data_IF_312437295549
#
_entry.id   IF_312437295549
#
_cell.length_a   1.000
_cell.length_b   1.000
_cell.length_c   1.000
_cell.angle_alpha   90.00
_cell.angle_beta   90.00
_cell.angle_gamma   90.00
#
_symmetry.space_group_name_H-M   'P 1'
#
loop_
_entity.id
_entity.type
_entity.pdbx_description
1 polymer ?
#
# COMPACT_ATOMS: atom_id res chain seq x y z
N UNK A 1 -9.66 13.87 19.61
CA UNK A 1 -10.18 13.80 17.59
C UNK A 1 -10.57 12.92 17.46
N UNK A 2 -12.33 12.92 17.09
CA UNK A 2 -12.88 12.10 16.40
C UNK A 2 -12.97 11.18 15.37
N UNK A 3 -12.70 10.08 15.15
CA UNK A 3 -12.17 8.96 14.98
C UNK A 3 -12.78 9.41 12.90
N UNK A 4 -12.21 9.28 11.97
CA UNK A 4 -12.56 9.51 10.59
C UNK A 4 -13.45 7.69 10.28
N UNK A 5 -14.82 7.85 10.39
CA UNK A 5 -15.60 6.74 9.73
C UNK A 5 -15.26 6.31 9.10
N UNK A 6 -14.80 6.46 8.30
CA UNK A 6 -13.79 5.68 6.68
C UNK A 6 -12.56 5.25 7.03
N UNK A 7 -12.16 5.93 7.12
CA UNK A 7 -10.26 5.32 7.69
C UNK A 7 -10.48 4.61 9.38
N UNK A 8 -11.55 4.29 9.97
CA UNK A 8 -12.09 3.45 11.22
C UNK A 8 -12.14 2.20 10.52
N UNK A 9 -12.64 1.98 9.01
CA UNK A 9 -13.13 0.77 9.32
C UNK A 9 -11.84 0.03 8.53
N UNK A 10 -10.62 0.39 8.24
CA UNK A 10 -9.29 -0.17 7.13
C UNK A 10 -8.67 -1.10 8.31
N UNK A 11 -8.53 -2.10 7.58
CA UNK A 11 -7.43 -3.36 8.47
C UNK A 11 -5.88 -2.91 8.34
N UNK A 12 -5.33 -3.28 9.10
CA UNK A 12 -3.89 -3.02 9.66
C UNK A 12 -2.86 -2.69 7.66
N UNK A 13 -2.44 -2.46 7.59
CA UNK A 13 -1.90 -2.16 6.53
C UNK A 13 -0.45 -3.20 6.34
N UNK A 14 0.13 -4.29 7.19
CA UNK A 14 0.71 -5.33 6.70
C UNK A 14 -0.63 -6.35 6.47
N UNK A 15 -1.95 -6.83 7.36
CA UNK A 15 -2.56 -7.33 7.00
C UNK A 15 -3.24 -6.94 5.91
N UNK A 16 -3.83 -5.72 5.30
CA UNK A 16 -3.77 -5.71 3.46
C UNK A 16 -3.11 -5.56 2.85
N UNK A 17 -1.83 -5.76 2.91
CA UNK A 17 -0.72 -6.03 1.89
C UNK A 17 -0.71 -7.67 1.70
N UNK A 18 -0.72 -8.16 3.05
CA UNK A 18 -0.51 -10.04 2.82
C UNK A 18 -2.13 -10.29 2.74
N UNK A 19 -3.26 -9.82 2.52
CA UNK A 19 -4.33 -10.47 1.70
C UNK A 19 -4.71 -10.36 0.38
N UNK A 20 -3.86 -8.96 -0.09
CA UNK A 20 -3.71 -8.99 -1.67
C UNK A 20 -2.52 -9.72 -2.18
N UNK A 21 -1.70 -9.74 -1.57
CA UNK A 21 -0.40 -10.85 -1.85
C UNK A 21 -0.98 -12.07 -2.41
N UNK A 22 -1.64 -12.59 -1.20
CA UNK A 22 -2.58 -13.73 -1.36
C UNK A 22 -3.48 -13.75 -2.30
N UNK A 23 -4.74 -12.80 -2.37
CA UNK A 23 -5.34 -12.61 -4.03
C UNK A 23 -4.80 -12.71 -5.36
N UNK A 24 -3.12 -12.05 -5.25
CA UNK A 24 -2.50 -11.84 -6.50
C UNK A 24 -1.99 -13.59 -7.14
N UNK A 25 -1.92 -14.41 -6.45
CA UNK A 25 -1.89 -15.73 -6.71
C UNK A 25 -3.38 -16.50 -7.79
N UNK A 26 -4.34 -16.20 -7.52
CA UNK A 26 -5.60 -16.63 -7.94
C UNK A 26 -5.94 -15.84 -9.32
N UNK A 27 -5.59 -14.63 -9.54
CA UNK A 27 -5.82 -14.06 -10.55
C UNK A 27 -5.13 -14.84 -11.65
N UNK A 28 -5.46 -15.12 -13.11
CA UNK A 28 -5.09 -15.35 -14.17
C UNK A 28 -4.94 -14.40 -15.44
N UNK A 29 -3.97 -13.86 -16.48
CA UNK A 29 -4.24 -13.47 -17.51
C UNK A 29 -4.06 -14.50 -18.53
N UNK A 30 -4.65 -14.27 -19.80
CA UNK A 30 -3.41 -15.28 -21.14
C UNK A 30 -2.54 -14.27 -21.50
N UNK A 31 -2.36 -12.60 -21.04
CA UNK A 31 -1.46 -12.08 -21.68
C UNK A 31 -0.37 -11.50 -21.05
N UNK A 32 -0.64 -12.17 -19.14
CA UNK A 32 0.73 -11.87 -18.22
C UNK A 32 0.27 -13.42 -17.51
N UNK A 33 1.69 -13.94 -16.87
CA UNK A 33 1.70 -15.07 -16.04
C UNK A 33 2.38 -14.84 -14.62
N UNK A 34 2.83 -13.96 -14.00
CA UNK A 34 3.90 -13.92 -13.48
C UNK A 34 3.32 -13.41 -12.32
N UNK A 35 1.84 -13.18 -12.38
CA UNK A 35 1.49 -12.83 -10.89
C UNK A 35 2.31 -13.29 -9.45
N UNK A 36 2.77 -13.77 -9.63
CA UNK A 36 3.74 -14.52 -8.44
C UNK A 36 4.87 -13.36 -8.26
N UNK A 37 5.22 -12.43 -8.50
CA UNK A 37 6.05 -11.18 -8.65
C UNK A 37 5.71 -10.32 -7.96
N UNK A 38 4.30 -9.87 -8.05
CA UNK A 38 3.68 -8.92 -7.66
C UNK A 38 3.38 -9.35 -6.05
N UNK A 39 2.54 -10.87 -5.68
CA UNK A 39 2.29 -11.28 -4.72
C UNK A 39 3.73 -11.33 -3.33
N UNK A 40 5.03 -11.73 -4.17
CA UNK A 40 6.10 -12.14 -3.49
C UNK A 40 6.64 -10.18 -2.43
N UNK A 41 6.62 -9.54 -3.89
CA UNK A 41 6.55 -8.06 -3.15
C UNK A 41 5.73 -7.63 -2.16
N UNK A 42 4.72 -8.24 -2.52
CA UNK A 42 3.51 -7.35 -1.18
C UNK A 42 3.78 -8.38 0.12
N UNK A 43 4.44 -9.47 0.21
CA UNK A 43 4.84 -10.37 0.89
C UNK A 43 6.20 -9.82 1.56
N UNK A 44 6.61 -9.02 0.90
CA UNK A 44 8.15 -8.91 1.81
C UNK A 44 7.60 -7.74 2.41
N UNK A 45 6.50 -6.68 1.99
CA UNK A 45 6.55 -5.53 2.38
C UNK A 45 5.63 -5.85 3.45
N UNK A 46 4.50 -6.97 3.62
CA UNK A 46 3.65 -7.42 4.91
C UNK A 46 4.35 -7.75 5.93
N UNK A 47 5.27 -8.85 6.11
CA UNK A 47 6.61 -9.00 6.45
C UNK A 47 7.64 -8.69 7.47
N UNK A 48 7.72 -7.12 6.47
CA UNK A 48 8.91 -6.35 7.23
C UNK A 48 8.24 -5.76 8.59
N UNK A 49 8.54 -6.37 10.27
CA UNK A 49 8.45 -5.98 11.33
C UNK A 49 9.21 -4.04 11.48
N UNK A 50 10.31 -4.45 11.46
CA UNK A 50 11.21 -3.41 11.49
C UNK A 50 12.47 -3.72 10.61
N UNK A 51 13.04 -2.07 10.25
CA UNK A 51 14.55 -2.42 9.90
C UNK A 51 15.28 -2.00 11.21
N UNK A 52 15.99 -2.38 11.37
CA UNK A 52 16.92 -2.31 13.25
C UNK A 52 17.87 -1.42 12.62
N UNK A 53 17.95 -0.52 13.09
CA UNK A 53 19.17 0.78 13.55
C UNK A 53 19.82 0.39 14.42
N UNK A 54 21.64 0.55 14.24
CA UNK A 54 22.13 -0.15 15.64
C UNK A 54 23.30 1.12 16.03
N UNK A 55 22.97 2.49 16.25
CA UNK A 55 23.82 3.80 16.14
C UNK A 55 25.12 3.29 17.62
N UNK A 56 24.70 2.42 18.26
CA UNK A 56 25.28 1.91 19.13
C UNK A 56 26.87 1.15 18.88
N UNK A 57 26.54 0.60 17.65
CA UNK A 57 27.70 -0.16 16.77
C UNK A 57 28.60 0.67 16.94
N UNK A 58 28.75 2.34 16.75
CA UNK A 58 29.52 3.54 16.28
C UNK A 58 29.81 4.05 17.59
N UNK A 59 28.72 3.80 18.56
CA UNK A 59 29.26 4.35 20.01
C UNK A 59 30.62 3.90 20.82
N UNK A 60 31.27 5.31 21.48
CA UNK A 60 32.21 5.00 22.16
C UNK A 60 31.95 4.87 23.20
N UNK A 61 32.92 4.75 24.10
CA UNK A 61 32.92 4.06 25.72
C UNK A 61 32.10 5.04 26.70
N UNK A 62 31.20 6.21 25.53
CA UNK A 62 30.13 7.26 26.29
C UNK A 62 28.54 6.39 26.88
N UNK A 63 28.50 5.57 25.68
CA UNK A 63 27.40 4.77 26.02
C UNK A 63 27.10 4.35 27.20
N UNK A 64 28.59 3.27 28.12
CA UNK A 64 28.35 2.82 29.16
C UNK A 64 28.68 3.94 30.60
N UNK A 65 29.33 5.16 30.64
CA UNK A 65 29.28 6.01 31.19
C UNK A 65 28.61 7.03 31.33
N UNK A 66 28.21 7.64 30.09
CA UNK A 66 27.12 8.47 30.11
C UNK A 66 25.80 8.44 30.01
N UNK A 67 24.69 8.83 30.80
CA UNK A 67 23.53 8.38 30.16
C UNK A 67 23.09 8.98 29.63
N UNK A 68 23.17 10.53 29.10
CA UNK A 68 22.81 11.18 28.21
C UNK A 68 22.90 10.66 27.03
N UNK A 69 23.79 10.39 26.84
CA UNK A 69 24.65 9.21 26.06
C UNK A 69 23.87 8.59 25.42
N UNK A 70 23.62 7.55 26.48
CA UNK A 70 23.05 6.81 25.95
C UNK A 70 21.48 6.00 25.68
N UNK A 71 20.99 7.53 26.24
CA UNK A 71 19.83 8.40 26.04
C UNK A 71 19.21 8.23 24.93
N UNK A 72 20.86 9.25 24.01
CA UNK A 72 20.59 9.87 22.23
C UNK A 72 20.86 8.67 21.49
N UNK A 73 21.58 7.92 21.71
CA UNK A 73 21.46 6.46 20.72
C UNK A 73 20.04 5.88 20.97
N UNK A 74 19.83 5.71 22.39
CA UNK A 74 18.40 5.05 21.70
C UNK A 74 17.48 5.33 20.96
N UNK A 75 17.03 6.94 20.77
CA UNK A 75 16.26 7.95 20.63
C UNK A 75 16.55 7.65 19.20
N UNK A 76 17.71 7.63 18.54
CA UNK A 76 18.37 7.34 17.39
C UNK A 76 17.98 6.47 16.45
N UNK A 77 18.20 5.17 17.20
CA UNK A 77 17.49 4.16 16.41
C UNK A 77 16.17 4.02 16.90
N UNK A 78 15.93 4.82 17.79
CA UNK A 78 13.81 4.17 17.51
C UNK A 78 13.53 5.18 16.50
N UNK A 79 14.13 6.17 16.16
CA UNK A 79 13.67 7.72 15.16
C UNK A 79 13.90 7.00 13.77
N UNK A 80 15.21 6.64 13.71
CA UNK A 80 15.85 5.89 12.23
C UNK A 80 15.16 4.20 11.94
N UNK A 81 15.41 3.35 13.12
CA UNK A 81 14.33 2.35 12.45
C UNK A 81 13.09 2.58 12.22
N UNK A 82 12.39 3.46 12.74
CA UNK A 82 10.67 3.55 12.48
C UNK A 82 10.49 4.11 11.01
N UNK A 83 11.51 5.20 10.80
CA UNK A 83 11.36 6.12 9.67
C UNK A 83 11.80 5.07 8.43
N UNK A 84 13.06 4.28 8.71
CA UNK A 84 13.62 3.44 7.70
C UNK A 84 12.69 2.33 7.17
N UNK A 85 11.68 1.88 7.95
CA UNK A 85 11.02 1.11 7.95
C UNK A 85 9.64 1.17 6.94
N UNK A 86 9.27 2.41 7.24
CA UNK A 86 7.81 2.97 6.51
C UNK A 86 8.46 3.39 4.90
N UNK A 87 10.00 3.78 5.02
CA UNK A 87 10.52 4.00 3.22
C UNK A 87 10.65 2.45 2.66
N UNK A 88 11.08 1.25 3.62
CA UNK A 88 11.68 0.04 3.20
C UNK A 88 10.03 -0.29 2.27
N UNK A 89 9.42 -0.28 3.56
CA UNK A 89 7.40 -0.96 3.16
C UNK A 89 7.06 -0.57 2.15
N UNK A 90 7.26 1.37 2.11
CA UNK A 90 6.84 1.95 0.54
C UNK A 90 7.43 1.63 -0.41
N UNK A 91 8.86 1.33 -0.65
CA UNK A 91 9.44 0.48 -1.44
C UNK A 91 9.23 -0.62 -2.29
N UNK A 92 9.04 -2.01 -1.59
CA UNK A 92 8.64 -2.84 -1.79
C UNK A 92 7.46 -2.71 -2.49
N UNK A 93 6.21 -2.00 -2.13
CA UNK A 93 5.07 -1.90 -2.66
C UNK A 93 4.93 -1.21 -3.44
N UNK A 94 6.09 -0.43 -3.81
CA UNK A 94 5.90 0.40 -5.08
C UNK A 94 7.12 -1.00 -6.43
N UNK A 95 7.75 -1.55 -5.51
CA UNK A 95 7.94 -2.56 -7.02
C UNK A 95 6.92 -3.90 -7.20
N UNK A 96 5.93 -3.77 -5.92
CA UNK A 96 5.08 -4.50 -6.45
C UNK A 96 4.21 -4.17 -7.39
N UNK A 97 3.97 -2.43 -7.26
CA UNK A 97 3.30 -1.37 -8.54
C UNK A 97 3.58 -1.83 -9.89
N UNK A 98 5.08 -1.72 -9.99
CA UNK A 98 5.25 -1.33 -11.36
C UNK A 98 6.00 -3.19 -11.77
N UNK A 99 5.28 -3.85 -11.32
CA UNK A 99 5.20 -5.44 -11.45
C UNK A 99 4.03 -5.06 -12.42
N UNK A 100 2.92 -4.33 -11.44
CA UNK A 100 1.80 -4.55 -11.49
C UNK A 100 1.70 -3.72 -13.27
N UNK A 101 2.28 -2.97 -13.16
CA UNK A 101 2.01 -2.02 -14.12
C UNK A 101 2.71 -2.52 -15.36
N UNK A 102 3.51 -3.55 -15.69
CA UNK A 102 4.32 -4.49 -16.56
C UNK A 102 2.90 -5.51 -17.20
N UNK A 103 2.28 -5.73 -16.00
CA UNK A 103 1.17 -6.22 -16.45
C UNK A 103 -0.37 -5.66 -16.80
N UNK A 104 -0.46 -4.39 -16.73
CA UNK A 104 -1.47 -3.82 -16.83
C UNK A 104 -1.14 -3.19 -18.21
N UNK A 105 -0.06 -3.07 -18.56
CA UNK A 105 0.28 -2.44 -19.90
C UNK A 105 0.34 -3.65 -21.38
N UNK A 106 0.09 -4.56 -20.82
CA UNK A 106 -0.15 -5.74 -21.94
C UNK A 106 -1.58 -5.31 -22.62
N UNK A 107 -2.14 -4.72 -21.70
CA UNK A 107 -3.91 -4.15 -22.31
C UNK A 107 -3.52 -2.83 -23.22
N UNK A 108 -2.63 -2.66 -23.18
CA UNK A 108 -2.51 -1.17 -23.88
C UNK A 108 -2.11 -1.13 -25.30
N UNK A 109 -3.12 -0.59 -26.31
CA UNK A 109 -2.96 -0.46 -27.22
C UNK A 109 -2.67 0.84 -28.14
N UNK A 110 -1.70 1.03 -29.03
CA UNK A 110 -0.62 2.43 -29.82
C UNK A 110 -1.77 2.75 -30.23
N UNK A 111 -2.47 4.08 -30.41
CA UNK A 111 -3.02 4.77 -30.91
C UNK A 111 -2.54 5.19 -32.65
N UNK A 112 -3.05 5.35 -33.49
CA UNK A 112 -2.30 5.57 -34.71
C UNK A 112 -1.54 7.22 -34.93
N UNK A 113 -1.81 7.78 -33.78
CA UNK A 113 -0.86 9.04 -33.48
C UNK A 113 0.22 9.07 -33.06
N UNK A 114 0.40 7.60 -31.87
CA UNK A 114 1.73 7.40 -31.45
C UNK A 114 2.47 6.46 -32.66
N UNK A 115 2.01 5.59 -33.40
CA UNK A 115 1.98 4.60 -34.47
C UNK A 115 3.24 5.86 -34.89
N UNK A 116 2.67 7.20 -35.52
CA UNK A 116 3.38 7.93 -36.51
C UNK A 116 4.24 8.87 -35.98
N UNK A 117 4.48 9.14 -34.25
CA UNK A 117 5.03 9.83 -33.90
C UNK A 117 6.52 9.12 -33.17
N UNK A 118 6.72 7.53 -33.47
CA UNK A 118 7.44 6.55 -33.10
C UNK A 118 7.33 6.59 -31.08
N UNK A 119 6.70 7.13 -30.71
CA UNK A 119 6.84 7.63 -29.57
C UNK A 119 6.31 6.19 -28.66
N UNK A 120 6.88 5.76 -28.22
CA UNK A 120 6.81 4.75 -27.26
C UNK A 120 6.94 5.10 -25.49
N UNK A 121 5.87 5.14 -25.48
CA UNK A 121 5.54 5.34 -23.48
C UNK A 121 6.09 3.90 -23.07
N UNK A 122 6.91 4.51 -21.74
CA UNK A 122 6.45 3.28 -20.70
C UNK A 122 5.78 2.84 -19.81
N UNK A 123 5.83 1.15 -19.34
CA UNK A 123 4.67 0.63 -18.56
C UNK A 123 3.85 1.45 -17.66
N UNK A 124 4.97 2.17 -16.96
CA UNK A 124 4.11 3.20 -15.94
C UNK A 124 2.65 3.96 -16.59
N UNK A 125 3.58 4.44 -17.60
CA UNK A 125 2.69 5.39 -18.46
C UNK A 125 1.52 5.01 -19.13
N UNK A 126 2.07 3.84 -20.09
CA UNK A 126 0.73 3.01 -20.47
C UNK A 126 -0.24 2.49 -19.32
N UNK A 127 -0.16 1.91 -18.12
CA UNK A 127 -0.69 2.12 -17.19
C UNK A 127 -1.85 2.88 -16.61
N UNK A 128 -1.20 4.09 -16.32
CA UNK A 128 -1.85 5.32 -15.78
C UNK A 128 -2.74 5.72 -17.04
N UNK A 129 -2.90 5.70 -18.62
CA UNK A 129 -3.63 6.13 -19.48
C UNK A 129 -4.84 4.90 -19.36
N UNK A 130 -4.80 3.52 -19.06
CA UNK A 130 -5.60 2.47 -19.12
C UNK A 130 -5.96 2.55 -17.46
N UNK A 131 -5.55 3.17 -16.61
CA UNK A 131 -6.68 3.39 -15.30
C UNK A 131 -7.39 4.41 -15.08
N UNK A 132 -7.12 5.52 -16.17
CA UNK A 132 -7.92 6.49 -16.12
C UNK A 132 -9.24 5.96 -17.06
N UNK A 133 -9.49 4.61 -17.34
CA UNK A 133 -10.80 4.40 -17.85
C UNK A 133 -11.19 3.46 -17.28
N UNK A 134 -10.58 3.16 -16.43
CA UNK A 134 -11.17 2.02 -15.02
C UNK A 134 -12.33 2.04 -14.93
N UNK A 135 -13.28 0.98 -14.60
CA UNK A 135 -15.15 1.32 -13.88
C UNK A 135 -14.61 1.58 -12.29
N UNK A 136 -15.56 2.55 -12.36
CA UNK A 136 -15.60 2.88 -10.81
C UNK A 136 -16.16 2.06 -9.57
N UNK A 137 -16.82 0.75 -10.38
CA UNK A 137 -17.07 -0.41 -9.67
C UNK A 137 -16.37 -1.27 -9.11
N UNK A 138 -14.76 -1.02 -9.70
CA UNK A 138 -13.67 -1.62 -9.61
C UNK A 138 -12.46 -0.59 -8.53
N UNK A 139 -13.43 0.01 -8.34
CA UNK A 139 -12.61 0.90 -7.11
C UNK A 139 -12.94 0.23 -5.65
N UNK A 140 -12.26 0.37 -4.84
CA UNK A 140 -12.08 0.07 -3.51
C UNK A 140 -13.30 1.00 -2.85
N UNK A 141 -14.04 0.50 -1.60
CA UNK A 141 -14.84 1.06 -0.96
C UNK A 141 -14.19 2.60 -0.59
N UNK A 142 -14.19 3.67 -0.72
CA UNK A 142 -13.70 4.87 -0.07
C UNK A 142 -12.54 4.91 -0.95
N UNK A 143 -12.27 4.75 -1.66
CA UNK A 143 -10.77 4.92 -2.74
C UNK A 143 -10.94 6.11 -2.66
N UNK A 144 -11.68 7.24 -3.25
CA UNK A 144 -11.40 8.87 -3.57
C UNK A 144 -10.97 9.51 -2.16
N UNK A 145 -11.59 9.04 -0.81
CA UNK A 145 -11.40 9.59 0.25
C UNK A 145 -9.79 9.18 0.49
N UNK A 146 -9.51 8.06 0.77
CA UNK A 146 -7.88 7.48 0.62
C UNK A 146 -6.99 8.56 -0.29
N UNK A 147 -7.29 8.84 -1.63
CA UNK A 147 -6.27 9.23 -2.35
C UNK A 147 -6.72 11.09 -1.93
N UNK A 148 -7.58 11.60 -1.11
CA UNK A 148 -7.60 13.05 -0.97
C UNK A 148 -7.00 12.94 0.39
N UNK A 149 -7.09 12.04 1.24
CA UNK A 149 -5.96 11.81 2.49
C UNK A 149 -4.84 11.87 2.00
N UNK A 150 -4.36 11.31 0.96
CA UNK A 150 -3.07 11.21 0.81
C UNK A 150 -2.19 12.46 0.00
N UNK A 151 -3.53 13.62 -0.40
CA UNK A 151 -2.88 14.76 -1.02
C UNK A 151 -2.60 15.30 0.33
N UNK A 152 -4.09 15.34 0.70
CA UNK A 152 -3.82 16.29 2.21
C UNK A 152 -2.03 16.25 2.77
N UNK A 153 -1.75 14.96 2.98
CA UNK A 153 -0.62 14.59 3.07
C UNK A 153 0.77 15.15 2.73
N UNK A 154 0.44 14.64 1.73
CA UNK A 154 1.97 14.90 0.32
C UNK A 154 1.70 16.99 0.09
N UNK A 155 0.65 17.78 0.38
CA UNK A 155 0.40 18.92 0.24
C UNK A 155 1.75 19.43 1.85
N UNK A 156 1.06 18.72 2.64
CA UNK A 156 1.73 19.10 3.92
C UNK A 156 2.97 18.69 4.23
N UNK A 157 3.76 18.11 3.52
CA UNK A 157 4.71 17.53 3.03
C UNK A 157 5.32 18.59 1.88
N UNK A 158 4.99 19.24 1.04
CA UNK A 158 5.46 19.84 0.24
C UNK A 158 5.60 21.14 0.90
N UNK A 159 4.64 21.68 1.71
CA UNK A 159 4.79 23.01 2.61
C UNK A 159 6.33 23.02 3.50
N UNK A 160 6.20 21.42 4.07
CA UNK A 160 7.14 21.72 5.21
C UNK A 160 8.64 21.31 4.99
N UNK A 161 8.85 20.72 3.89
CA UNK A 161 10.24 20.08 3.34
C UNK A 161 10.50 20.85 1.76
N UNK A 162 9.60 21.41 0.95
CA UNK A 162 10.07 21.96 -0.18
C UNK A 162 10.56 21.51 -1.17
N UNK A 163 10.23 20.21 -1.58
CA UNK A 163 10.95 19.00 -1.93
C UNK A 163 10.68 19.38 -3.47
N UNK A 164 11.83 19.46 -4.43
CA UNK A 164 11.77 19.69 -5.45
C UNK A 164 10.88 18.51 -6.74
N UNK A 165 9.87 18.19 -6.31
CA UNK A 165 9.02 17.24 -6.58
C UNK A 165 7.62 17.66 -7.62
N UNK A 166 7.97 17.21 -8.99
CA UNK A 166 7.03 17.82 -10.03
C UNK A 166 5.85 17.80 -9.34
N UNK A 167 4.92 19.07 -10.15
CA UNK A 167 3.81 19.35 -9.82
C UNK A 167 2.73 18.26 -10.84
N UNK A 168 1.41 18.18 -10.22
CA UNK A 168 0.43 16.95 -10.87
C UNK A 168 0.00 18.32 -11.71
N UNK A 169 0.34 18.36 -13.61
CA UNK A 169 -0.43 19.34 -14.11
C UNK A 169 -1.68 18.44 -14.90
N UNK A 170 -1.73 17.20 -14.86
CA UNK A 170 -2.44 16.28 -15.90
C UNK A 170 -4.71 16.33 -14.96
N UNK A 171 -4.03 15.95 -13.69
CA UNK A 171 -5.02 15.08 -12.74
C UNK A 171 -5.19 15.96 -11.61
N UNK A 172 -6.36 16.79 -12.07
CA UNK A 172 -6.82 17.69 -10.43
C UNK A 172 -7.05 16.75 -9.44
N UNK A 173 -7.36 17.63 -8.59
CA UNK A 173 -7.87 16.54 -6.84
C UNK A 173 -9.44 16.36 -7.33
N UNK A 174 -9.92 14.83 -6.95
CA UNK A 174 -10.67 14.30 -7.14
C UNK A 174 -10.92 13.60 -8.10
N UNK A 175 -9.91 13.56 -8.92
CA UNK A 175 -9.78 12.44 -10.00
C UNK A 175 -8.85 11.23 -9.57
N UNK A 176 -9.35 10.22 -10.02
CA UNK A 176 -8.72 8.62 -9.56
C UNK A 176 -7.57 8.37 -10.09
N UNK A 177 -6.90 9.38 -11.05
CA UNK A 177 -5.32 9.20 -11.28
C UNK A 177 -5.20 10.06 -10.54
N UNK A 178 -5.00 10.55 -9.69
CA UNK A 178 -4.82 11.91 -8.72
C UNK A 178 -3.69 11.31 -7.63
N UNK A 179 -3.93 10.45 -6.78
CA UNK A 179 -3.12 9.83 -6.09
C UNK A 179 -1.99 8.97 -6.95
N UNK A 180 -2.11 8.29 -7.80
CA UNK A 180 -1.07 6.87 -8.73
C UNK A 180 -0.06 8.38 -9.17
N UNK A 181 -0.13 9.64 -9.43
CA UNK A 181 0.51 10.18 -9.88
C UNK A 181 1.37 10.85 -8.58
N UNK A 182 0.69 10.82 -7.21
CA UNK A 182 1.68 11.52 -6.00
C UNK A 182 2.59 10.00 -5.87
N UNK A 183 1.64 8.84 -5.86
CA UNK A 183 2.86 7.50 -5.09
C UNK A 183 3.66 7.69 -6.52
N UNK A 184 3.49 7.93 -7.63
CA UNK A 184 4.78 8.07 -9.17
C UNK A 184 5.71 8.64 -8.40
N UNK A 185 5.14 9.98 -8.07
CA UNK A 185 6.61 11.43 -8.16
C UNK A 185 7.26 10.98 -6.37
N UNK A 186 6.42 10.25 -5.77
CA UNK A 186 6.86 10.58 -4.59
C UNK A 186 8.25 8.76 -4.84
N UNK A 187 7.94 7.82 -5.38
CA UNK A 187 8.92 6.91 -5.60
C UNK A 187 9.78 7.36 -6.55
N UNK A 188 9.85 7.98 -7.47
CA UNK A 188 11.22 8.66 -8.39
C UNK A 188 11.42 9.99 -7.44
N UNK A 189 11.20 10.54 -6.54
CA UNK A 189 11.93 11.81 -5.65
C UNK A 189 12.68 10.87 -5.10
N UNK A 190 12.47 9.70 -4.32
CA UNK A 190 12.57 8.85 -3.32
C UNK A 190 14.01 7.90 -4.15
N UNK A 191 13.92 7.90 -5.49
CA UNK A 191 14.89 6.44 -5.91
C UNK A 191 16.15 7.83 -6.73
N UNK A 192 15.81 9.29 -6.96
CA UNK A 192 17.03 10.12 -7.34
C UNK A 192 16.69 11.74 -6.76
N UNK A 193 16.29 12.01 -6.32
CA UNK A 193 15.67 13.07 -5.23
C UNK A 193 16.68 13.15 -3.71
N UNK A 194 17.07 13.92 -2.64
CA UNK A 194 17.40 14.35 -1.40
C UNK A 194 16.04 14.48 -0.63
N UNK A 195 15.87 13.02 -0.18
CA UNK A 195 15.05 12.69 0.67
C UNK A 195 15.71 13.69 1.91
N UNK A 196 15.15 14.50 2.77
CA UNK A 196 15.04 14.84 4.20
C UNK A 196 15.26 13.51 5.23
N UNK A 197 16.27 13.28 5.72
CA UNK A 197 16.60 12.88 6.82
C UNK A 197 16.02 13.77 7.86
N UNK A 198 15.20 14.20 8.81
CA UNK A 198 14.68 14.48 9.87
C UNK A 198 16.26 14.07 11.02
N UNK A 199 16.45 15.41 11.59
CA UNK A 199 17.13 15.06 13.38
C UNK A 199 16.12 14.11 13.92
N UNK A 200 16.94 14.08 14.87
CA UNK A 200 16.11 12.91 16.23
C UNK A 200 14.91 14.41 17.26
N UNK A 201 14.28 14.49 16.74
CA UNK A 201 13.19 15.09 17.12
C UNK A 201 13.53 15.54 18.81
N UNK A 202 13.89 14.34 19.96
CA UNK A 202 13.95 14.79 21.12
C UNK A 202 15.69 15.32 21.74
N UNK A 203 16.31 15.94 20.74
CA UNK A 203 17.27 16.64 20.74
C UNK A 203 17.27 17.95 20.32
N UNK A 204 16.68 18.20 18.86
CA UNK A 204 16.80 19.48 18.30
C UNK A 204 14.93 20.24 18.09
N UNK A 205 14.46 20.10 19.04
CA UNK A 205 12.64 20.30 19.15
C UNK A 205 12.16 20.62 18.04
N UNK A 206 12.36 19.44 17.19
CA UNK A 206 11.35 19.44 15.83
C UNK A 206 10.73 18.32 16.09
N UNK A 207 9.79 17.88 17.15
CA UNK A 207 9.25 16.72 17.72
C UNK A 207 8.21 16.63 16.54
N UNK A 208 7.16 17.38 15.80
CA UNK A 208 6.24 17.02 14.73
C UNK A 208 6.80 16.85 13.17
N UNK A 209 7.86 17.06 12.83
CA UNK A 209 7.97 16.70 11.36
C UNK A 209 7.99 15.68 10.68
N UNK A 210 9.01 14.53 11.38
CA UNK A 210 9.06 13.55 11.02
C UNK A 210 7.84 12.61 10.54
N UNK A 211 7.20 12.85 11.54
CA UNK A 211 5.69 12.44 11.25
C UNK A 211 4.94 12.75 10.28
N UNK A 212 5.18 13.75 9.33
CA UNK A 212 4.71 13.96 7.98
C UNK A 212 5.10 13.30 6.72
N UNK A 213 6.35 13.20 6.92
CA UNK A 213 6.85 12.03 6.16
C UNK A 213 6.90 10.49 6.27
N UNK A 214 6.82 9.90 8.01
CA UNK A 214 6.36 8.72 8.45
C UNK A 214 5.06 8.75 7.70
N UNK A 215 3.96 9.40 8.19
CA UNK A 215 2.61 9.56 7.90
C UNK A 215 2.52 9.51 6.45
N UNK A 216 2.98 10.04 5.42
CA UNK A 216 2.99 10.56 3.80
C UNK A 216 3.85 9.17 3.20
N UNK A 217 4.22 8.25 4.06
CA UNK A 217 4.88 6.85 3.34
C UNK A 217 3.95 6.07 3.72
N UNK A 218 3.40 5.76 5.14
CA UNK A 218 2.09 5.02 5.08
C UNK A 218 0.94 4.88 4.80
N UNK A 219 0.71 6.28 4.56
CA UNK A 219 -0.54 6.86 3.25
C UNK A 219 -0.24 6.17 2.10
N UNK A 220 0.75 6.35 1.15
CA UNK A 220 0.92 6.66 0.09
C UNK A 220 1.26 4.73 -0.49
N UNK A 221 1.80 4.17 0.69
CA UNK A 221 1.83 2.53 0.33
C UNK A 221 0.37 2.07 0.82
N UNK A 222 -0.66 2.18 1.50
CA UNK A 222 -2.02 2.41 1.45
C UNK A 222 -2.58 2.30 -0.05
N UNK A 223 -2.57 3.61 -0.65
CA UNK A 223 -2.93 4.11 -1.59
C UNK A 223 -2.46 2.82 -2.81
N UNK A 224 -0.96 2.60 -2.83
CA UNK A 224 -0.38 1.71 -3.88
C UNK A 224 -1.28 0.61 -3.70
N UNK A 225 -1.22 0.38 -2.66
CA UNK A 225 -2.53 -1.55 -2.37
C UNK A 225 -3.81 -1.66 -3.08
N UNK A 226 -4.53 -0.12 -2.70
CA UNK A 226 -5.68 -0.16 -3.62
C UNK A 226 -5.10 0.07 -5.09
N UNK A 227 -4.40 0.73 -5.82
CA UNK A 227 -4.03 0.89 -7.30
C UNK A 227 -3.96 -0.55 -7.82
N UNK A 228 -3.43 -1.41 -6.60
CA UNK A 228 -2.98 -2.70 -7.34
C UNK A 228 -4.02 -3.44 -7.03
N UNK A 229 -5.00 -3.53 -6.25
CA UNK A 229 -6.49 -4.04 -6.01
C UNK A 229 -6.99 -3.73 -7.67
N UNK A 230 -6.70 -2.59 -8.10
CA UNK A 230 -8.16 -2.09 -8.25
C UNK A 230 -7.49 -2.61 -10.55
N UNK A 231 -6.20 -2.62 -10.67
CA UNK A 231 -5.55 -2.69 -11.87
C UNK A 231 -6.01 -4.63 -11.50
N UNK A 232 -5.75 -5.29 -11.08
CA UNK A 232 -6.31 -7.00 -10.89
C UNK A 232 -7.38 -6.86 -10.96
N UNK A 233 -8.56 -6.02 -10.37
CA UNK A 233 -9.70 -6.37 -10.61
C UNK A 233 -10.21 -5.60 -12.41
N UNK A 234 -9.71 -5.14 -12.41
CA UNK A 234 -9.90 -4.41 -13.97
C UNK A 234 -9.63 -5.57 -15.29
N UNK A 235 -8.31 -6.00 -14.94
CA UNK A 235 -7.21 -6.24 -15.96
C UNK A 235 -7.18 -7.30 -16.24
N UNK A 236 -7.61 -8.58 -14.77
CA UNK A 236 -7.23 -9.67 -14.64
C UNK A 236 -8.28 -10.61 -15.67
N UNK A 237 -8.24 -11.35 -16.60
CA UNK A 237 -9.20 -12.27 -17.34
C UNK A 237 -9.90 -13.47 -16.49
N UNK A 238 -9.54 -13.44 -15.60
CA UNK A 238 -9.59 -14.64 -14.79
C UNK A 238 -9.81 -14.41 -13.40
N UNK A 239 -10.24 -14.74 -11.99
CA UNK A 239 -10.23 -14.69 -10.90
C UNK A 239 -10.63 -16.53 -10.46
N UNK A 240 -9.41 -17.29 -10.14
CA UNK A 240 -10.15 -18.61 -9.22
C UNK A 240 -10.26 -18.83 -7.95
N UNK A 241 -11.88 -17.91 -7.59
CA UNK A 241 -12.69 -17.97 -6.60
C UNK A 241 -12.76 -19.11 -5.54
N UNK A 242 -13.14 -19.75 -5.93
CA UNK A 242 -13.22 -21.62 -5.51
C UNK A 242 -11.31 -22.47 -4.74
N UNK A 243 -10.46 -21.65 -5.79
CA UNK A 243 -9.47 -21.96 -4.85
C UNK A 243 -8.21 -20.94 -4.33
N UNK A 244 -9.19 -19.97 -4.21
CA UNK A 244 -8.99 -19.17 -3.55
C UNK A 244 -9.64 -19.18 -1.96
N UNK A 245 -10.77 -19.53 -1.84
CA UNK A 245 -12.06 -19.75 -0.82
C UNK A 245 -11.58 -21.41 0.57
N UNK A 246 -10.84 -22.49 -0.80
CA UNK A 246 -10.00 -23.57 -0.51
C UNK A 246 -9.03 -22.91 0.34
N UNK A 247 -8.02 -22.18 -0.06
CA UNK A 247 -6.73 -21.57 0.46
C UNK A 247 -6.72 -20.62 1.61
N UNK A 248 -8.15 -20.71 1.92
CA UNK A 248 -8.65 -19.61 2.90
C UNK A 248 -9.08 -20.58 4.62
N UNK A 249 -9.52 -21.90 3.69
CA UNK A 249 -9.73 -22.87 4.91
C UNK A 249 -11.14 -22.64 5.51
N UNK A 250 -12.33 -22.04 4.23
CA UNK A 250 -13.39 -21.63 4.15
C UNK A 250 -14.41 -22.30 4.98
N UNK A 251 -14.03 -23.82 4.45
CA UNK A 251 -15.15 -24.90 4.47
C UNK A 251 -14.68 -25.30 5.94
N UNK A 252 -13.77 -25.32 7.15
CA UNK A 252 -13.35 -25.22 8.42
C UNK A 252 -13.89 -24.14 8.89
N UNK A 253 -13.99 -22.65 8.36
CA UNK A 253 -14.60 -21.97 9.05
C UNK A 253 -16.11 -22.18 9.12
N UNK A 254 -16.52 -22.21 7.85
CA UNK A 254 -18.26 -22.94 8.19
C UNK A 254 -18.21 -24.01 8.99
N UNK A 255 -17.19 -25.08 9.54
CA UNK A 255 -17.93 -26.21 10.44
C UNK A 255 -17.81 -25.81 11.73
N UNK A 256 -16.90 -24.56 11.92
CA UNK A 256 -17.09 -23.76 13.24
C UNK A 256 -17.83 -22.90 13.59
N UNK A 257 -18.30 -22.50 12.27
CA UNK A 257 -19.63 -21.14 13.04
C UNK A 257 -20.54 -21.75 13.64
N UNK A 258 -20.95 -22.79 13.42
CA UNK A 258 -22.09 -23.45 13.71
C UNK A 258 -21.90 -23.41 15.75
N UNK A 259 -20.79 -23.94 15.89
CA UNK A 259 -20.04 -23.90 17.18
C UNK A 259 -20.49 -22.44 18.31
N UNK A 260 -19.52 -21.72 17.16
CA UNK A 260 -19.50 -19.76 17.32
C UNK A 260 -21.26 -19.56 17.65
N UNK A 261 -21.73 -19.61 16.74
CA UNK A 261 -23.28 -19.55 17.07
C UNK A 261 -23.87 -20.04 18.10
N UNK A 262 -23.53 -21.45 18.95
CA UNK A 262 -24.09 -21.83 19.98
C UNK A 262 -23.53 -21.05 21.06
N UNK A 263 -22.25 -20.64 21.74
CA UNK A 263 -21.52 -19.74 22.36
C UNK A 263 -21.62 -18.57 22.30
N UNK A 264 -22.04 -18.19 21.36
CA UNK A 264 -22.83 -16.76 21.18
C UNK A 264 -23.80 -16.55 20.30
N UNK A 265 -24.71 -16.49 19.90
CA UNK A 265 -26.00 -16.44 19.45
C UNK A 265 -26.37 -15.31 18.82
N UNK A 266 -25.27 -13.79 19.39
CA UNK A 266 -25.04 -12.27 18.53
C UNK A 266 -23.35 -12.39 17.93
N UNK A 267 -22.87 -12.99 17.30
CA UNK A 267 -21.86 -13.51 16.58
C UNK A 267 -22.06 -12.88 15.14
N UNK A 268 -21.20 -12.41 14.61
CA UNK A 268 -21.80 -11.55 12.92
C UNK A 268 -20.96 -12.64 12.28
N UNK A 269 -21.93 -13.53 11.31
CA UNK A 269 -20.99 -14.17 10.04
C UNK A 269 -20.34 -13.30 9.28
N UNK A 270 -19.07 -13.35 9.01
CA UNK A 270 -18.79 -12.73 7.60
C UNK A 270 -19.28 -12.55 6.37
N UNK A 271 -19.35 -11.78 5.52
CA UNK A 271 -20.41 -12.35 4.30
C UNK A 271 -19.06 -12.88 3.23
N UNK A 272 -19.82 -13.81 2.66
CA UNK A 272 -18.68 -14.34 2.19
C UNK A 272 -19.04 -13.45 0.53
N UNK A 273 -17.94 -13.10 -0.35
CA UNK A 273 -17.84 -12.67 -1.41
C UNK A 273 -18.72 -13.18 -2.45
N UNK A 274 -19.56 -12.51 -3.40
CA UNK A 274 -20.50 -13.32 -4.43
C UNK A 274 -19.09 -13.91 -5.76
N UNK A 275 -18.25 -12.84 -5.39
CA UNK A 275 -17.62 -12.47 -6.88
C UNK A 275 -16.17 -11.79 -6.66
N UNK A 276 -15.03 -12.16 -7.47
CA UNK A 276 -13.69 -11.42 -7.05
C UNK A 276 -13.77 -9.77 -7.11
N UNK A 277 -14.89 -8.97 -7.36
CA UNK A 277 -14.98 -7.25 -7.59
C UNK A 277 -15.27 -7.03 -6.11
N UNK A 278 -16.49 -8.27 -5.33
CA UNK A 278 -17.03 -7.84 -3.97
C UNK A 278 -15.91 -8.19 -3.15
N UNK A 279 -14.90 -9.05 -3.35
CA UNK A 279 -13.71 -8.90 -2.60
C UNK A 279 -12.68 -8.09 -2.49
N UNK A 280 -12.30 -8.22 -3.83
CA UNK A 280 -11.16 -7.13 -4.29
C UNK A 280 -11.85 -5.97 -3.54
N UNK A 281 -13.15 -5.42 -3.84
CA UNK A 281 -13.51 -3.67 -3.46
C UNK A 281 -12.98 -3.54 -1.56
N UNK A 282 -13.41 -4.61 -0.88
CA UNK A 282 -13.18 -4.70 -0.02
C UNK A 282 -11.94 -4.84 1.10
N UNK A 283 -11.23 -5.83 0.40
CA UNK A 283 -9.89 -6.56 0.70
C UNK A 283 -9.25 -5.35 1.92
N UNK A 284 -9.26 -4.52 1.81
CA UNK A 284 -8.78 -3.40 2.78
C UNK A 284 -9.15 -3.35 3.78
N UNK A 285 -10.55 -3.54 3.69
CA UNK A 285 -11.54 -3.19 5.31
C UNK A 285 -11.52 -3.82 6.42
N UNK A 286 -11.92 -4.18 7.82
CA UNK A 286 -12.07 -4.75 8.40
C UNK A 286 -12.49 -5.99 8.52
N UNK A 287 -13.78 -5.04 8.45
CA UNK A 287 -15.03 -6.26 7.89
C UNK A 287 -15.16 -6.68 6.65
N UNK A 288 -14.19 -7.05 5.69
CA UNK A 288 -14.29 -7.49 4.72
C UNK A 288 -13.58 -9.39 4.74
N UNK A 289 -13.89 -9.58 4.18
CA UNK A 289 -13.17 -11.32 3.79
C UNK A 289 -12.03 -11.35 3.57
N UNK A 290 -11.30 -12.32 3.54
CA UNK A 290 -9.99 -12.48 3.82
C UNK A 290 -9.24 -13.71 4.96
N UNK A 291 -8.08 -13.98 4.28
CA UNK A 291 -7.72 -15.04 5.35
C UNK A 291 -7.23 -14.66 6.69
N UNK A 292 -7.11 -13.48 7.04
CA UNK A 292 -6.31 -13.12 7.98
C UNK A 292 -7.66 -13.07 9.20
N UNK A 293 -8.36 -12.49 8.65
CA UNK A 293 -10.02 -11.94 8.78
C UNK A 293 -10.36 -13.20 9.43
N UNK A 294 -10.59 -14.28 8.66
CA UNK A 294 -11.20 -15.83 8.71
C UNK A 294 -10.16 -16.68 9.80
N UNK A 295 -9.12 -16.44 9.58
CA UNK A 295 -8.10 -17.22 10.94
C UNK A 295 -8.30 -16.16 12.47
N UNK A 296 -8.74 -14.77 12.66
CA UNK A 296 -8.77 -14.32 13.44
C UNK A 296 -10.54 -14.57 14.07
N UNK A 297 -11.24 -14.64 13.35
CA UNK A 297 -12.37 -15.30 13.63
C UNK A 297 -12.21 -15.98 14.69
#
# INVERSE_FOLDING_TARGET
MKKCPICNKLSKLDNHLYELSIACEYFKSDRYDNFSNIAEWLKLSAYLDEVQIAPEKYAGSDLIWCRPAAEAYEAERLHYSRYSTALTRFLYTSNALEETYRFASTYYTLSSKEIKSNREYNDSKKSVLLFEKTDEQNLPVGFYHYCDNLFSRFEKYKKEYDPQISIIKNYPKGHKCHGLHIVRNLRNFIAHGTIPINLVPEYYGSAEMWHVLHGLLISATRVTALYIQSFLLEFGDKFDMHAYLQRMDYNYYLERQDDMFEDNPEHVAMPVPSDAQQLMTNLHLKDGFGYLKIAMY
#
